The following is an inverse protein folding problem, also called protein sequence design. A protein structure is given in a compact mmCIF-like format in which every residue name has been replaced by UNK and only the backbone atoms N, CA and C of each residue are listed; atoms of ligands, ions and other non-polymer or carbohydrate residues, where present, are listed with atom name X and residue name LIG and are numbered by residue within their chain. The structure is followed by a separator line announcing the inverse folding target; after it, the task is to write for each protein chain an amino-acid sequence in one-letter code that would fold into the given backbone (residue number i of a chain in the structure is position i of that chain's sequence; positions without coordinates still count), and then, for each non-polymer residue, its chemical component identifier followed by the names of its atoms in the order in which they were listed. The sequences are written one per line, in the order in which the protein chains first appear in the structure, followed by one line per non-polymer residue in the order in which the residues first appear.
data_IF_305565311847
#
_entry.id   IF_305565311847
#
_cell.length_a   1.000
_cell.length_b   1.000
_cell.length_c   1.000
_cell.angle_alpha   90.00
_cell.angle_beta   90.00
_cell.angle_gamma   90.00
#
_symmetry.space_group_name_H-M   'P 1'
#
loop_
_entity.id
_entity.type
_entity.pdbx_description
1 polymer ?
#
# COMPACT_ATOMS: atom_id res chain seq x y z
N UNK A 1 0.33 -16.18 -7.66
CA UNK A 1 1.70 -15.72 -8.51
C UNK A 1 2.55 -15.15 -8.01
N UNK A 2 4.04 -15.19 -8.25
CA UNK A 2 4.96 -14.75 -7.81
C UNK A 2 5.55 -13.94 -9.10
N UNK A 3 5.84 -12.91 -9.29
CA UNK A 3 6.97 -12.25 -10.00
C UNK A 3 7.92 -11.53 -9.87
N UNK A 4 9.00 -11.59 -10.15
CA UNK A 4 10.71 -11.24 -9.88
C UNK A 4 10.90 -9.84 -11.10
N UNK A 5 11.06 -8.94 -10.23
CA UNK A 5 11.46 -7.81 -10.82
C UNK A 5 13.30 -7.25 -10.53
N UNK A 6 13.56 -6.95 -11.31
CA UNK A 6 15.07 -5.78 -11.22
C UNK A 6 15.08 -4.72 -10.50
N UNK A 7 15.87 -4.13 -9.35
CA UNK A 7 15.60 -3.12 -8.84
C UNK A 7 15.14 -1.86 -9.90
N UNK A 8 16.31 -1.75 -10.82
CA UNK A 8 16.24 -0.74 -11.84
C UNK A 8 14.62 -0.22 -12.67
N UNK A 9 14.21 -1.98 -12.59
CA UNK A 9 12.96 -1.95 -13.63
C UNK A 9 11.29 -1.32 -12.73
N UNK A 10 11.72 -1.43 -11.45
CA UNK A 10 10.59 -0.38 -10.62
C UNK A 10 11.31 0.32 -9.68
N UNK A 11 12.16 0.83 -9.77
CA UNK A 11 12.43 2.46 -9.08
C UNK A 11 12.61 3.20 -9.94
N UNK A 12 11.83 3.13 -11.20
CA UNK A 12 10.97 4.45 -11.95
C UNK A 12 9.88 4.94 -11.42
N UNK A 13 8.88 4.23 -10.39
CA UNK A 13 7.81 4.05 -9.63
C UNK A 13 7.54 4.86 -8.20
N UNK A 14 9.45 4.75 -8.05
CA UNK A 14 9.04 5.74 -6.66
C UNK A 14 8.43 6.92 -6.92
N UNK A 15 7.88 7.43 -6.05
CA UNK A 15 6.92 8.53 -5.61
C UNK A 15 8.03 9.11 -4.44
N UNK A 16 9.28 9.77 -5.46
CA UNK A 16 10.10 10.66 -4.48
C UNK A 16 9.88 12.09 -3.61
N UNK A 17 8.55 12.52 -3.51
CA UNK A 17 7.58 12.91 -2.64
C UNK A 17 7.37 12.55 -1.30
N UNK A 18 7.16 11.40 -1.01
CA UNK A 18 7.08 10.66 -0.03
C UNK A 18 8.27 9.91 0.65
N UNK A 19 9.30 9.74 -0.29
CA UNK A 19 11.26 9.58 -0.02
C UNK A 19 10.95 11.00 1.10
N UNK A 20 11.25 12.56 0.40
CA UNK A 20 11.67 13.55 1.22
C UNK A 20 10.59 14.03 1.93
N UNK A 21 9.20 13.41 2.33
CA UNK A 21 8.52 13.68 3.45
C UNK A 21 9.38 12.61 5.32
N UNK A 22 9.25 11.23 4.01
CA UNK A 22 9.85 10.58 5.22
C UNK A 22 11.42 11.03 6.08
N UNK A 23 11.88 11.73 5.09
CA UNK A 23 13.33 12.46 5.59
C UNK A 23 12.93 13.75 6.07
N UNK A 24 11.46 14.10 6.52
CA UNK A 24 11.59 15.05 6.81
C UNK A 24 11.64 16.62 6.23
N UNK A 25 11.93 16.62 4.29
CA UNK A 25 11.53 17.59 4.20
C UNK A 25 9.96 17.92 3.45
N UNK A 26 9.62 19.03 3.71
CA UNK A 26 8.70 19.55 3.18
C UNK A 26 8.62 19.65 2.10
N UNK A 27 7.44 19.80 0.48
CA UNK A 27 6.99 19.80 -0.41
C UNK A 27 7.87 21.35 -1.07
N UNK A 28 8.09 21.91 0.09
CA UNK A 28 8.46 23.01 -0.97
C UNK A 28 10.17 23.38 -0.54
N UNK A 29 10.72 22.38 -0.41
CA UNK A 29 12.23 22.23 0.06
C UNK A 29 12.85 21.18 -0.67
N UNK A 30 12.23 20.33 -1.28
CA UNK A 30 13.15 19.39 -2.07
C UNK A 30 13.82 19.56 -3.39
N UNK A 31 14.07 20.94 -3.60
CA UNK A 31 15.24 21.87 -4.43
C UNK A 31 16.19 22.03 -3.74
N UNK A 32 15.95 21.78 -2.44
CA UNK A 32 17.40 22.31 -1.80
C UNK A 32 18.62 21.54 -1.63
N UNK A 33 20.23 22.10 -1.74
CA UNK A 33 21.35 21.58 -2.27
C UNK A 33 21.09 20.23 -1.13
N UNK A 34 20.65 20.04 -0.03
CA UNK A 34 20.40 18.86 0.98
C UNK A 34 19.66 17.88 0.81
N UNK A 35 18.68 18.11 0.29
CA UNK A 35 17.66 17.57 -0.69
C UNK A 35 18.05 16.93 -1.80
N UNK A 36 18.55 17.65 -2.54
CA UNK A 36 19.35 17.35 -4.14
C UNK A 36 20.57 16.06 -3.60
N UNK A 37 21.56 16.51 -2.32
CA UNK A 37 22.34 15.21 -2.29
C UNK A 37 21.42 14.34 -1.83
N UNK A 38 20.56 14.22 -1.07
CA UNK A 38 19.90 12.82 -0.53
C UNK A 38 19.59 12.40 -1.46
N UNK A 39 19.24 12.66 -2.43
CA UNK A 39 18.10 12.08 -3.82
C UNK A 39 19.61 11.37 -4.91
N UNK A 40 20.49 11.61 -4.19
CA UNK A 40 21.44 11.19 -5.10
C UNK A 40 21.85 10.36 -4.62
N UNK A 41 22.34 10.54 -3.48
CA UNK A 41 22.55 9.34 -2.23
C UNK A 41 21.88 7.84 -3.05
N UNK A 42 20.42 8.49 -2.47
CA UNK A 42 19.14 6.94 -2.77
C UNK A 42 19.44 6.61 -3.84
N UNK A 43 20.12 7.25 -5.50
CA UNK A 43 19.97 6.83 -6.65
C UNK A 43 20.83 5.68 -6.22
N UNK A 44 21.80 6.52 -6.22
CA UNK A 44 23.18 5.32 -6.39
C UNK A 44 22.87 4.41 -5.40
N UNK A 45 22.35 4.11 -3.87
CA UNK A 45 22.03 2.89 -3.59
C UNK A 45 21.02 1.99 -3.96
N UNK A 46 19.98 2.64 -5.11
CA UNK A 46 19.74 1.98 -5.81
C UNK A 46 20.15 1.21 -6.81
N UNK A 47 21.30 1.87 -7.64
CA UNK A 47 22.15 1.33 -8.25
C UNK A 47 22.84 0.07 -7.59
N UNK A 48 23.14 0.46 -6.41
CA UNK A 48 24.07 -0.58 -5.82
C UNK A 48 22.99 -1.88 -5.74
N UNK A 49 22.24 -1.76 -5.14
CA UNK A 49 21.09 -3.15 -4.63
C UNK A 49 20.55 -3.47 -6.14
N UNK A 50 20.21 -2.99 -6.81
CA UNK A 50 20.14 -3.49 -8.30
C UNK A 50 21.51 -4.77 -8.99
N UNK A 51 22.61 -4.34 -7.96
CA UNK A 51 23.91 -5.54 -8.61
C UNK A 51 23.57 -6.36 -7.71
N UNK A 52 22.98 -6.82 -6.33
CA UNK A 52 23.15 -7.95 -5.59
C UNK A 52 21.30 -8.25 -4.62
N UNK A 53 20.30 -7.60 -5.84
CA UNK A 53 19.22 -7.87 -5.44
C UNK A 53 18.07 -7.72 -6.38
N UNK A 54 16.99 -8.66 -5.96
CA UNK A 54 15.64 -8.71 -6.76
C UNK A 54 14.71 -8.31 -5.59
N UNK A 55 14.14 -7.72 -6.37
CA UNK A 55 12.48 -7.06 -5.72
C UNK A 55 11.27 -8.15 -5.92
N UNK A 56 10.54 -9.07 -5.09
CA UNK A 56 9.49 -10.17 -5.73
C UNK A 56 8.10 -9.09 -5.00
N UNK A 57 7.18 -9.40 -5.92
CA UNK A 57 5.99 -9.24 -6.04
C UNK A 57 5.37 -10.60 -5.73
N UNK A 58 4.24 -11.16 -3.97
CA UNK A 58 3.07 -11.93 -4.68
C UNK A 58 2.05 -11.09 -5.04
N UNK A 59 1.18 -12.00 -5.68
CA UNK A 59 -0.42 -11.23 -5.77
C UNK A 59 -0.91 -12.66 -6.29
N UNK A 60 -2.10 -12.45 -5.51
CA UNK A 60 -3.44 -13.76 -5.33
C UNK A 60 -4.82 -12.91 -5.45
N UNK A 61 -5.22 -13.48 -6.14
CA UNK A 61 -7.39 -12.96 -6.35
C UNK A 61 -7.91 -14.06 -5.42
N UNK A 62 -8.42 -14.06 -4.56
CA UNK A 62 -9.41 -14.59 -3.24
C UNK A 62 -10.51 -14.02 -3.07
N UNK A 63 -11.18 -14.80 -3.05
CA UNK A 63 -12.55 -14.62 -2.68
C UNK A 63 -13.18 -14.28 -1.06
N UNK A 64 -13.81 -12.78 -1.19
CA UNK A 64 -13.80 -12.44 0.03
C UNK A 64 -15.19 -11.78 0.25
N UNK A 65 -15.62 -11.99 0.99
CA UNK A 65 -17.13 -11.72 2.15
C UNK A 65 -17.11 -10.73 3.15
N UNK A 66 -17.96 -9.43 3.79
CA UNK A 66 -18.02 -9.27 4.82
C UNK A 66 -19.23 -9.70 6.42
N UNK A 67 -18.55 -9.82 7.25
CA UNK A 67 -19.68 -10.05 8.42
C UNK A 67 -19.46 -9.10 9.53
N UNK A 68 -20.23 -8.18 8.95
CA UNK A 68 -20.30 -7.19 10.50
C UNK A 68 -19.24 -6.07 9.95
N UNK A 69 -18.10 -5.93 11.39
CA UNK A 69 -16.83 -5.21 10.89
C UNK A 69 -15.71 -6.67 10.17
N UNK A 70 -16.04 -7.54 10.31
CA UNK A 70 -14.79 -8.51 9.58
C UNK A 70 -14.54 -8.54 8.00
N UNK A 71 -14.13 -8.92 7.71
CA UNK A 71 -13.87 -9.46 6.31
C UNK A 71 -13.45 -11.07 6.12
N UNK A 72 -14.15 -11.40 5.83
CA UNK A 72 -13.76 -12.80 5.81
C UNK A 72 -12.56 -12.78 4.01
N UNK A 73 -11.59 -13.55 3.47
CA UNK A 73 -11.06 -13.91 2.96
C UNK A 73 -10.77 -15.40 2.94
N UNK A 74 -11.89 -16.37 1.82
CA UNK A 74 -11.61 -17.50 1.55
C UNK A 74 -12.08 -17.85 2.96
N UNK A 75 -10.98 -18.76 3.83
CA UNK A 75 -11.44 -19.19 4.95
C UNK A 75 -10.79 -18.42 6.49
N UNK A 76 -10.07 -16.92 6.11
CA UNK A 76 -9.20 -16.49 7.54
C UNK A 76 -10.17 -15.20 7.32
N UNK A 77 -10.29 -15.11 8.90
CA UNK A 77 -11.00 -13.75 9.62
C UNK A 77 -10.12 -13.06 9.86
N UNK A 78 -10.17 -11.44 8.80
CA UNK A 78 -9.66 -10.40 9.19
C UNK A 78 -10.65 -9.55 10.08
N UNK A 79 -10.08 -9.26 11.44
CA UNK A 79 -10.85 -8.21 12.40
C UNK A 79 -10.93 -6.84 11.65
N UNK A 80 -11.79 -5.65 11.61
CA UNK A 80 -11.61 -4.58 11.32
C UNK A 80 -12.22 -4.01 12.56
N UNK A 81 -11.46 -2.15 12.88
CA UNK A 81 -12.31 -1.22 13.84
C UNK A 81 -12.68 -0.05 12.56
N UNK A 82 -13.79 -0.16 13.34
CA UNK A 82 -14.82 0.55 12.25
C UNK A 82 -14.36 2.14 13.34
N UNK A 83 -14.69 3.14 12.08
CA UNK A 83 -14.13 4.48 12.56
C UNK A 83 -15.29 4.45 14.21
N UNK A 84 -14.13 5.33 14.93
CA UNK A 84 -14.67 5.85 16.33
C UNK A 84 -15.01 7.43 16.39
N UNK A 85 -15.03 7.83 15.37
CA UNK A 85 -15.11 9.65 15.29
C UNK A 85 -15.66 9.80 13.66
N UNK A 86 -17.04 9.84 13.51
CA UNK A 86 -17.00 10.76 12.32
C UNK A 86 -17.47 12.26 12.70
N UNK A 87 -17.85 12.86 11.25
CA UNK A 87 -18.21 14.42 11.52
C UNK A 87 -20.18 14.22 11.93
N UNK A 88 -20.68 15.27 12.14
CA UNK A 88 -22.05 14.98 12.21
C UNK A 88 -22.49 15.02 11.02
N UNK A 89 -23.53 14.12 11.04
CA UNK A 89 -24.59 13.13 9.64
C UNK A 89 -23.36 12.68 8.76
N UNK A 90 -22.32 12.38 9.15
CA UNK A 90 -21.39 11.26 8.54
C UNK A 90 -21.71 9.91 9.19
N UNK A 91 -21.82 8.66 8.09
CA UNK A 91 -21.19 7.43 8.85
C UNK A 91 -19.99 7.01 9.43
N UNK A 92 -19.87 6.36 10.92
CA UNK A 92 -18.86 5.24 10.62
C UNK A 92 -18.73 4.43 9.90
N UNK A 93 -17.28 4.56 8.95
CA UNK A 93 -17.00 3.62 7.90
C UNK A 93 -16.42 2.93 9.04
N UNK A 94 -15.99 1.55 8.04
CA UNK A 94 -15.17 -0.01 8.73
C UNK A 94 -15.21 -0.05 7.12
N UNK A 95 -13.63 -1.05 7.01
CA UNK A 95 -13.34 -0.99 5.51
C UNK A 95 -14.50 -2.65 5.05
N UNK A 96 -14.56 -3.23 5.99
CA UNK A 96 -16.13 -4.26 6.04
C UNK A 96 -17.65 -3.55 5.11
N UNK A 97 -17.69 -2.13 5.13
CA UNK A 97 -18.54 -1.85 4.55
C UNK A 97 -18.48 -1.88 2.99
N UNK A 98 -17.15 -1.84 2.33
CA UNK A 98 -17.00 -1.71 1.16
C UNK A 98 -17.29 -3.22 0.30
N UNK A 99 -17.06 -4.23 1.31
CA UNK A 99 -16.95 -5.68 0.63
C UNK A 99 -18.52 -6.34 0.70
N UNK A 100 -18.71 -6.93 -0.05
CA UNK A 100 -19.95 -7.19 -0.04
C UNK A 100 -20.26 -8.46 1.25
N UNK A 101 -21.50 -8.25 1.78
CA UNK A 101 -21.85 -8.93 3.12
C UNK A 101 -22.19 -10.80 2.46
N UNK A 102 -21.62 -11.66 3.63
CA UNK A 102 -22.01 -13.01 3.25
C UNK A 102 -23.23 -13.22 2.94
N UNK A 103 -24.43 -12.55 3.91
CA UNK A 103 -25.67 -12.18 2.74
C UNK A 103 -26.19 -12.16 1.92
N UNK A 104 -25.62 -12.08 1.06
CA UNK A 104 -25.54 -11.28 -0.41
C UNK A 104 -25.45 -12.72 -1.08
N UNK A 105 -25.09 -13.95 -0.67
CA UNK A 105 -24.73 -14.84 -1.92
C UNK A 105 -23.78 -14.90 -3.35
N UNK A 106 -23.13 -13.51 -2.94
CA UNK A 106 -22.02 -13.09 -4.16
C UNK A 106 -20.66 -13.07 -3.13
N UNK A 107 -19.74 -13.30 -3.91
CA UNK A 107 -18.35 -13.21 -3.17
C UNK A 107 -17.93 -11.84 -3.87
N UNK A 108 -17.33 -10.98 -3.61
CA UNK A 108 -15.90 -10.18 -4.35
C UNK A 108 -14.77 -10.66 -4.52
N UNK A 109 -13.82 -10.21 -5.38
CA UNK A 109 -12.67 -11.00 -5.90
C UNK A 109 -11.88 -9.63 -4.91
N UNK A 110 -11.06 -9.43 -4.19
CA UNK A 110 -9.69 -8.82 -3.63
C UNK A 110 -8.38 -9.16 -3.77
N UNK A 111 -7.71 -8.85 -4.31
CA UNK A 111 -6.49 -8.83 -4.62
C UNK A 111 -5.22 -8.89 -3.20
N UNK A 112 -4.39 -9.49 -3.22
CA UNK A 112 -3.34 -9.17 -1.57
C UNK A 112 -1.91 -9.51 -2.11
#
# INVERSE_FOLDING_TARGET
MIKHYRIHEVSGYIDWIYFFHAWGFSPRKTQTPEAMQLLQEAKEMLELLDKNFQTHAVLRLMDANSEENDIWIERTRFPFLRQQTAKEGEPYLCLSDFIRPSSSKITDKIGL
#
